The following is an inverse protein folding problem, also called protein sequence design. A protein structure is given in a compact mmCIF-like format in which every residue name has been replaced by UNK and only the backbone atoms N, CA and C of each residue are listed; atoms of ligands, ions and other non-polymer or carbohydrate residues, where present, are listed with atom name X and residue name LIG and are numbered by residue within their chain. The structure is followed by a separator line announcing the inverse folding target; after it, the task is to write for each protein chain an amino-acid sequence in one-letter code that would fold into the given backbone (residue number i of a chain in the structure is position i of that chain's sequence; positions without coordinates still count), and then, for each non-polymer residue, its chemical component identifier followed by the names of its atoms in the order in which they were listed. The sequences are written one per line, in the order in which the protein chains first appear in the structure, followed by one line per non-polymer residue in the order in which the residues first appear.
data_IF_215115929872
#
_entry.id   IF_215115929872
#
_cell.length_a   1.000
_cell.length_b   1.000
_cell.length_c   1.000
_cell.angle_alpha   90.00
_cell.angle_beta   90.00
_cell.angle_gamma   90.00
#
_symmetry.space_group_name_H-M   'P 1'
#
loop_
_entity.id
_entity.type
_entity.pdbx_description
1 polymer ?
#
# COMPACT_ATOMS: atom_id res chain seq x y z
N UNK A 1 12.57 -14.61 -1.93
CA UNK A 1 12.75 -12.81 -1.41
C UNK A 1 11.47 -12.24 -1.34
N UNK A 2 11.15 -11.39 -0.85
CA UNK A 2 9.25 -10.92 -0.98
C UNK A 2 10.58 -9.66 -2.29
N UNK A 3 9.47 -9.57 -2.97
CA UNK A 3 9.11 -8.54 -4.40
C UNK A 3 9.09 -7.42 -3.56
N UNK A 4 9.77 -6.34 -3.49
CA UNK A 4 9.57 -5.27 -3.49
C UNK A 4 10.59 -3.95 -3.89
N UNK A 5 9.27 -3.56 -4.68
CA UNK A 5 9.17 -2.41 -5.67
C UNK A 5 8.99 -0.69 -4.99
N UNK A 6 9.51 0.06 -5.60
CA UNK A 6 8.72 1.61 -5.47
C UNK A 6 7.86 1.87 -5.58
N UNK A 7 6.55 2.06 -5.03
CA UNK A 7 5.75 2.98 -5.84
C UNK A 7 5.11 4.67 -4.97
N UNK A 8 4.59 4.89 -6.12
CA UNK A 8 4.51 6.93 -5.88
C UNK A 8 2.94 7.03 -5.28
N UNK A 9 2.61 7.94 -4.42
CA UNK A 9 1.44 8.49 -3.48
C UNK A 9 1.20 9.41 -4.37
N UNK A 10 -0.10 9.74 -5.05
CA UNK A 10 -0.41 11.22 -5.50
C UNK A 10 -0.64 12.31 -3.99
N UNK A 11 0.04 13.01 -3.60
CA UNK A 11 -0.35 14.16 -2.70
C UNK A 11 -1.94 14.56 -3.18
N UNK A 12 -2.53 15.56 -2.60
CA UNK A 12 -3.50 16.08 -2.67
C UNK A 12 -3.49 17.77 -3.41
N UNK A 13 -2.41 17.98 -2.95
CA UNK A 13 -1.82 19.21 -3.89
C UNK A 13 -0.65 19.07 -4.90
N UNK A 14 -0.50 17.79 -5.60
CA UNK A 14 0.53 17.41 -6.62
C UNK A 14 1.79 17.12 -5.96
N UNK A 15 2.22 16.65 -4.65
CA UNK A 15 3.24 16.04 -4.27
C UNK A 15 3.46 14.82 -4.44
N UNK A 16 4.26 14.17 -4.27
CA UNK A 16 4.72 12.39 -4.67
C UNK A 16 5.54 12.17 -3.38
N UNK A 17 4.75 11.21 -2.89
CA UNK A 17 5.33 10.71 -1.47
C UNK A 17 5.94 9.13 -2.17
N UNK A 18 7.21 9.01 -2.15
CA UNK A 18 7.21 7.51 -2.96
C UNK A 18 7.96 6.71 -1.55
N UNK A 19 7.33 5.43 -1.85
CA UNK A 19 7.54 4.07 -0.62
C UNK A 19 7.67 2.94 -1.32
N UNK A 20 8.83 2.20 -0.52
CA UNK A 20 9.05 1.02 -1.15
C UNK A 20 7.86 -0.04 -0.59
N UNK A 21 7.21 -0.58 -1.25
CA UNK A 21 5.93 -1.44 -1.33
C UNK A 21 6.52 -3.03 -1.41
N UNK A 22 6.17 -3.79 -0.04
CA UNK A 22 6.30 -5.75 0.04
C UNK A 22 5.15 -6.13 -1.09
N UNK A 23 4.91 -6.72 -2.26
CA UNK A 23 3.85 -7.00 -3.03
C UNK A 23 2.82 -8.12 -2.62
N UNK A 24 2.30 -8.47 -2.20
CA UNK A 24 1.69 -9.69 -1.43
C UNK A 24 -0.10 -9.88 -1.90
N UNK A 25 0.03 -10.72 -2.78
CA UNK A 25 -1.30 -11.31 -2.94
C UNK A 25 -2.24 -12.17 -1.88
N UNK A 26 -1.53 -12.42 -1.15
CA UNK A 26 -2.44 -12.71 0.16
C UNK A 26 -3.20 -11.77 1.18
N UNK A 27 -2.52 -10.40 1.14
CA UNK A 27 -2.97 -9.04 1.64
C UNK A 27 -4.43 -8.87 1.21
N UNK A 28 -5.23 -9.32 1.87
CA UNK A 28 -6.56 -8.99 1.82
C UNK A 28 -7.11 -7.22 1.64
N UNK A 29 -6.09 -6.72 2.28
CA UNK A 29 -5.56 -4.62 1.99
C UNK A 29 -4.84 -4.44 1.74
N UNK A 30 -4.05 -3.14 1.30
CA UNK A 30 -3.34 -2.26 1.13
C UNK A 30 -3.11 -1.42 2.31
N UNK A 31 -1.85 -1.50 2.99
CA UNK A 31 -1.58 -1.32 4.31
C UNK A 31 -0.24 -0.10 4.34
N UNK A 32 0.03 0.68 4.91
CA UNK A 32 0.62 1.54 5.26
C UNK A 32 1.39 1.26 7.27
N UNK A 33 2.94 1.06 7.12
CA UNK A 33 3.43 1.50 8.56
C UNK A 33 2.59 2.82 9.42
N UNK A 34 2.03 2.65 10.36
CA UNK A 34 1.94 4.31 11.46
C UNK A 34 3.27 5.11 11.03
N UNK A 35 4.63 4.29 11.09
CA UNK A 35 6.19 4.88 11.25
C UNK A 35 6.10 5.85 10.01
N UNK A 36 5.95 5.05 8.90
CA UNK A 36 6.00 5.99 7.40
C UNK A 36 4.73 6.93 7.43
N UNK A 37 3.55 6.24 7.82
CA UNK A 37 2.50 7.44 7.19
C UNK A 37 2.87 8.69 7.79
N UNK A 38 2.91 8.71 9.43
CA UNK A 38 3.40 9.82 10.02
C UNK A 38 4.42 10.82 9.77
N UNK A 39 5.99 10.12 9.07
CA UNK A 39 6.46 11.03 8.28
C UNK A 39 6.04 11.70 7.04
N UNK A 40 4.95 10.82 6.38
CA UNK A 40 4.88 11.73 4.98
C UNK A 40 2.81 11.79 4.82
N UNK A 41 2.27 11.73 5.55
CA UNK A 41 0.79 12.29 6.36
C UNK A 41 0.55 13.66 5.75
N UNK A 42 1.74 14.60 5.86
CA UNK A 42 1.63 15.79 5.55
C UNK A 42 1.57 16.42 4.41
N UNK A 43 2.09 15.57 3.19
CA UNK A 43 2.16 15.45 2.14
C UNK A 43 0.79 14.73 1.25
N UNK A 44 0.55 13.23 1.63
CA UNK A 44 -0.90 12.92 1.05
C UNK A 44 -2.00 13.66 1.64
N UNK A 45 -2.28 14.28 1.96
CA UNK A 45 -3.26 14.98 2.23
C UNK A 45 -4.47 13.34 2.16
N UNK A 46 -5.79 13.86 1.74
CA UNK A 46 -7.28 12.75 1.65
C UNK A 46 -7.19 11.80 2.43
N UNK A 47 -6.87 11.80 3.93
CA UNK A 47 -6.97 10.70 4.69
C UNK A 47 -8.00 10.84 6.09
N UNK A 48 -8.80 9.86 6.26
CA UNK A 48 -9.55 10.36 7.32
C UNK A 48 -9.47 8.88 8.42
N UNK A 49 -9.83 9.21 9.75
CA UNK A 49 -9.45 8.09 10.70
C UNK A 49 -10.30 6.81 10.18
N UNK A 50 -9.95 5.73 10.93
CA UNK A 50 -10.35 4.11 10.03
C UNK A 50 -10.89 3.67 11.37
N UNK A 51 -11.86 2.79 11.46
CA UNK A 51 -12.57 1.93 12.47
C UNK A 51 -12.61 0.98 11.86
N UNK A 52 -11.73 0.33 11.23
CA UNK A 52 -11.57 -0.92 10.45
C UNK A 52 -10.38 -1.92 11.69
N UNK A 53 -10.94 -3.62 11.38
CA UNK A 53 -10.40 -4.12 12.17
C UNK A 53 -9.43 -4.90 11.20
N UNK A 54 -8.38 -5.38 11.28
CA UNK A 54 -7.66 -6.11 10.24
C UNK A 54 -6.76 -7.53 11.13
N UNK A 55 -7.28 -9.05 10.50
CA UNK A 55 -6.60 -10.11 10.66
C UNK A 55 -5.32 -10.28 10.10
N UNK A 56 -4.60 -10.44 10.83
CA UNK A 56 -3.20 -10.72 10.36
C UNK A 56 -3.03 -12.23 10.58
N UNK A 57 -2.30 -12.94 9.81
CA UNK A 57 -1.84 -13.99 9.25
C UNK A 57 -1.41 -15.43 10.31
N UNK A 58 -1.64 -14.54 11.67
CA UNK A 58 -0.90 -15.74 13.07
C UNK A 58 -2.28 -15.22 13.24
N UNK A 59 -3.24 -14.67 12.93
CA UNK A 59 -4.75 -14.53 13.81
C UNK A 59 -5.01 -13.38 14.52
N UNK A 60 -3.78 -12.54 15.04
CA UNK A 60 -3.85 -11.28 15.64
C UNK A 60 -4.87 -10.22 15.03
N UNK A 61 -5.67 -9.79 16.05
CA UNK A 61 -5.93 -8.43 15.45
C UNK A 61 -5.92 -7.30 15.57
N UNK A 62 -5.96 -6.55 14.56
CA UNK A 62 -5.41 -5.19 14.67
C UNK A 62 -6.43 -4.04 14.47
N UNK A 63 -6.42 -2.75 15.47
CA UNK A 63 -7.43 -1.58 14.56
C UNK A 63 -6.72 -0.88 13.47
N UNK A 64 -7.15 -0.80 12.55
CA UNK A 64 -6.67 0.28 11.26
C UNK A 64 -6.76 1.92 11.95
N UNK A 65 -5.90 2.48 12.11
CA UNK A 65 -6.21 3.93 12.72
C UNK A 65 -6.25 5.00 11.62
N UNK A 66 -5.96 5.14 10.48
CA UNK A 66 -6.29 5.78 9.33
C UNK A 66 -6.98 4.81 7.94
N UNK A 67 -7.82 5.52 7.15
CA UNK A 67 -7.28 5.14 6.04
C UNK A 67 -7.05 6.50 4.90
N UNK A 68 -6.59 6.29 3.58
CA UNK A 68 -6.28 7.14 2.87
C UNK A 68 -6.68 6.68 1.30
N UNK A 69 -7.41 7.58 0.68
CA UNK A 69 -8.04 7.38 -0.86
C UNK A 69 -6.86 7.96 -1.92
N UNK A 70 -6.41 7.90 -2.63
CA UNK A 70 -6.17 8.84 -4.01
C UNK A 70 -5.53 7.97 -5.06
N UNK A 71 -4.63 8.57 -5.91
CA UNK A 71 -3.58 8.14 -7.14
C UNK A 71 -2.77 7.31 -7.11
N UNK A 72 -2.44 5.95 -7.21
CA UNK A 72 -1.26 5.30 -6.65
C UNK A 72 -0.49 4.97 -8.38
N UNK A 73 0.29 5.45 -8.14
CA UNK A 73 1.28 4.72 -9.46
C UNK A 73 2.34 3.71 -9.63
N UNK A 74 2.97 3.43 -10.38
CA UNK A 74 3.55 2.32 -10.26
C UNK A 74 4.35 2.20 -12.06
N UNK A 75 5.54 2.10 -12.30
CA UNK A 75 5.88 2.11 -13.73
C UNK A 75 4.95 3.05 -14.83
N UNK A 76 4.88 4.10 -14.04
CA UNK A 76 3.98 5.08 -14.88
C UNK A 76 2.25 4.82 -15.26
N UNK A 77 1.95 3.83 -14.76
CA UNK A 77 0.64 3.37 -14.79
C UNK A 77 -0.11 3.86 -13.70
N UNK A 78 -1.14 4.47 -13.47
CA UNK A 78 -1.93 5.10 -12.66
C UNK A 78 -3.12 4.52 -12.01
N UNK A 79 -3.72 4.68 -10.98
CA UNK A 79 -5.16 4.00 -10.36
C UNK A 79 -4.86 4.45 -9.43
N UNK A 80 -6.51 4.30 -9.08
CA UNK A 80 -7.15 5.33 -7.64
C UNK A 80 -6.99 4.19 -6.76
N UNK A 81 -6.68 4.04 -5.91
CA UNK A 81 -6.53 2.95 -4.51
C UNK A 81 -6.48 3.67 -3.18
N UNK A 82 -7.17 2.80 -2.49
CA UNK A 82 -6.74 3.49 -1.01
C UNK A 82 -5.67 2.22 0.06
N UNK A 83 -5.45 2.29 0.90
CA UNK A 83 -4.58 2.09 2.13
C UNK A 83 -5.28 2.37 3.69
N UNK A 84 -5.06 1.41 4.27
CA UNK A 84 -5.58 1.39 5.42
C UNK A 84 -3.77 1.49 6.50
N UNK A 85 -3.91 1.88 7.57
CA UNK A 85 -2.75 2.37 8.46
C UNK A 85 -2.83 1.81 9.66
N UNK A 86 -2.06 0.89 10.32
CA UNK A 86 -2.01 0.78 11.33
C UNK A 86 -0.73 0.27 12.33
N UNK A 87 -0.63 0.19 13.24
CA UNK A 87 0.80 -0.15 14.33
C UNK A 87 1.91 -1.63 14.56
N UNK A 88 2.72 -1.81 13.83
CA UNK A 88 3.16 -2.98 14.20
C UNK A 88 3.81 -3.69 12.99
N UNK A 89 3.85 -2.89 11.80
CA UNK A 89 4.48 -3.60 10.62
C UNK A 89 6.27 -3.45 10.36
N UNK A 90 6.56 -4.91 10.20
CA UNK A 90 7.84 -4.96 9.96
C UNK A 90 8.38 -4.27 8.43
N UNK A 91 6.92 -3.99 7.82
CA UNK A 91 7.36 -3.50 5.75
C UNK A 91 6.84 -1.77 5.99
N UNK A 92 7.18 -1.13 5.02
CA UNK A 92 6.76 0.60 4.91
C UNK A 92 5.26 0.39 4.38
N UNK A 93 5.06 -0.49 3.58
CA UNK A 93 3.99 -0.31 2.51
C UNK A 93 3.67 -1.80 2.03
N UNK A 94 2.27 -2.17 2.47
CA UNK A 94 1.71 -3.84 1.92
C UNK A 94 0.98 -3.43 0.34
N UNK A 95 1.72 -3.25 -0.84
CA UNK A 95 0.95 -3.87 -2.00
C UNK A 95 -0.36 -5.03 -2.22
N UNK A 96 -1.42 -4.70 -1.58
CA UNK A 96 -1.73 -6.02 -1.28
C UNK A 96 -2.86 -6.07 -3.02
N UNK A 97 -3.46 -7.26 -2.60
CA UNK A 97 -4.26 -7.87 -3.36
C UNK A 97 -5.66 -6.49 -4.68
N UNK A 98 -6.14 -6.23 -3.22
CA UNK A 98 -7.03 -4.85 -4.14
C UNK A 98 -5.98 -3.91 -5.32
N UNK A 99 -5.13 -3.61 -4.86
CA UNK A 99 -4.05 -2.69 -6.13
C UNK A 99 -3.46 -4.06 -6.91
N UNK A 100 -3.06 -5.24 -6.78
CA UNK A 100 -2.52 -5.67 -7.47
C UNK A 100 -3.51 -6.39 -8.82
N UNK A 101 -4.91 -6.44 -8.25
CA UNK A 101 -6.25 -6.43 -9.17
C UNK A 101 -6.32 -5.29 -9.44
N UNK A 102 -6.06 -4.36 -9.33
CA UNK A 102 -6.47 -2.35 -10.27
C UNK A 102 -5.68 -2.08 -10.96
N UNK A 103 -3.95 -3.09 -11.16
CA UNK A 103 -2.96 -2.95 -11.86
C UNK A 103 -2.63 -4.31 -13.15
N UNK A 104 -3.83 -5.00 -12.72
CA UNK A 104 -3.78 -6.32 -13.24
C UNK A 104 -2.59 -6.65 -13.47
N UNK A 105 -2.11 -7.08 -12.30
CA UNK A 105 -0.25 -7.49 -11.84
C UNK A 105 0.01 -8.87 -12.27
N UNK A 106 0.97 -9.57 -12.60
CA UNK A 106 0.83 -10.74 -13.33
C UNK A 106 2.68 -11.22 -12.52
N UNK A 107 2.72 -11.95 -11.71
CA UNK A 107 4.06 -12.02 -11.14
C UNK A 107 4.67 -13.75 -12.10
N UNK A 108 6.17 -12.98 -12.47
CA UNK A 108 6.95 -14.35 -13.07
C UNK A 108 7.63 -14.37 -12.09
N UNK A 109 7.73 -15.53 -11.28
CA UNK A 109 8.42 -16.14 -10.29
C UNK A 109 9.70 -16.59 -10.68
N UNK A 110 9.71 -16.62 -11.62
CA UNK A 110 10.86 -17.48 -12.46
C UNK A 110 12.08 -16.28 -12.96
N UNK A 111 11.30 -15.38 -13.06
CA UNK A 111 12.30 -14.24 -13.44
C UNK A 111 12.50 -13.22 -12.65
N UNK A 112 11.55 -12.99 -11.14
CA UNK A 112 11.30 -11.67 -10.16
C UNK A 112 10.70 -10.93 -10.77
N UNK A 113 10.12 -10.90 -11.77
CA UNK A 113 9.49 -9.50 -12.56
C UNK A 113 7.71 -9.84 -12.14
N UNK A 114 7.02 -8.38 -12.36
CA UNK A 114 5.63 -8.26 -12.11
C UNK A 114 6.03 -6.98 -13.05
N UNK A 115 4.79 -7.82 -13.87
CA UNK A 115 3.86 -6.84 -14.69
C UNK A 115 2.52 -6.56 -14.70
N UNK A 116 2.32 -4.88 -14.87
CA UNK A 116 1.42 -4.22 -14.52
C UNK A 116 0.46 -3.70 -16.02
N UNK A 117 -0.69 -3.13 -15.56
CA UNK A 117 -1.43 -2.66 -17.25
C UNK A 117 -2.34 -1.67 -16.87
#
# INVERSE_FOLDING_TARGET
IPFIHRVLLKGLHGEVVRVNALFDDGAMVVAMCETVFHKVKHRLGNWSPSTRHLRMADGTVVSAITKWEGEVELEGVCVRGEFEVFKGAGWSFLFGKPLLQKFRAVHDYAADEITVK
#
